data_IF_134745570984
#
_entry.id   IF_134745570984
#
_cell.length_a   1.000
_cell.length_b   1.000
_cell.length_c   1.000
_cell.angle_alpha   90.00
_cell.angle_beta   90.00
_cell.angle_gamma   90.00
#
_symmetry.space_group_name_H-M   'P 1'
#
loop_
_entity.id
_entity.type
_entity.pdbx_description
1 polymer ?
#
# COMPACT_ATOMS: atom_id res chain seq x y z
N UNK A 1 -73.94 12.92 -7.14
CA UNK A 1 -74.92 11.94 -7.67
C UNK A 1 -73.97 10.24 -7.33
N UNK A 2 -74.76 9.21 -7.44
CA UNK A 2 -74.28 7.99 -7.24
C UNK A 2 -72.68 7.83 -7.35
N UNK A 3 -72.78 8.01 -8.94
CA UNK A 3 -71.31 8.00 -9.35
C UNK A 3 -70.45 8.13 -8.91
N UNK A 4 -70.47 9.48 -8.03
CA UNK A 4 -69.45 10.08 -7.43
C UNK A 4 -69.04 9.67 -6.46
N UNK A 5 -70.29 9.10 -5.59
CA UNK A 5 -69.47 8.47 -4.50
C UNK A 5 -68.87 7.38 -4.37
N UNK A 6 -69.12 6.41 -5.72
CA UNK A 6 -68.60 5.29 -5.93
C UNK A 6 -66.78 5.64 -6.32
N UNK A 7 -66.57 6.68 -7.03
CA UNK A 7 -65.47 6.90 -7.49
C UNK A 7 -64.65 7.85 -6.25
N UNK A 8 -65.24 8.41 -5.31
CA UNK A 8 -64.87 8.60 -3.79
C UNK A 8 -64.33 7.32 -2.74
N UNK A 9 -64.94 6.74 -2.85
CA UNK A 9 -64.56 5.21 -2.50
C UNK A 9 -63.67 4.31 -2.82
N UNK A 10 -63.67 4.41 -4.18
CA UNK A 10 -62.58 3.80 -4.92
C UNK A 10 -61.05 4.80 -5.05
N UNK A 11 -61.21 5.62 -4.89
CA UNK A 11 -60.06 6.39 -4.46
C UNK A 11 -59.71 6.55 -2.91
N UNK A 12 -60.66 6.51 -1.87
CA UNK A 12 -59.85 5.73 -0.78
C UNK A 12 -59.59 4.72 -0.16
N UNK A 13 -60.01 3.95 -0.80
CA UNK A 13 -59.62 2.31 -1.32
C UNK A 13 -58.25 2.55 -1.60
N UNK A 14 -57.92 3.14 -2.64
CA UNK A 14 -56.79 3.27 -3.56
C UNK A 14 -55.36 3.99 -2.00
N UNK A 15 -55.67 4.89 -1.81
CA UNK A 15 -55.18 5.95 -0.82
C UNK A 15 -55.05 5.14 0.37
N UNK A 16 -55.36 4.08 0.82
CA UNK A 16 -54.99 3.86 1.91
C UNK A 16 -54.18 2.72 1.35
N UNK A 17 -54.37 2.07 0.50
CA UNK A 17 -53.41 0.65 0.22
C UNK A 17 -52.24 1.48 -0.39
N UNK A 18 -51.97 2.51 -0.86
CA UNK A 18 -50.46 3.60 -1.03
C UNK A 18 -49.97 3.85 0.19
N UNK A 19 -50.76 4.53 1.10
CA UNK A 19 -50.56 4.70 2.60
C UNK A 19 -50.04 3.51 4.05
N UNK A 20 -50.49 2.40 3.14
CA UNK A 20 -49.84 1.01 4.24
C UNK A 20 -48.63 0.67 3.13
N UNK A 21 -48.52 0.56 2.56
CA UNK A 21 -47.26 0.38 1.73
C UNK A 21 -46.29 1.49 1.42
N UNK A 22 -46.46 2.23 1.85
CA UNK A 22 -45.38 3.27 2.12
C UNK A 22 -45.03 2.95 3.67
N UNK A 23 -45.87 3.05 4.50
CA UNK A 23 -45.66 2.80 6.07
C UNK A 23 -44.55 1.24 5.83
N UNK A 24 -45.04 0.22 5.33
CA UNK A 24 -44.44 -1.04 5.39
C UNK A 24 -43.02 -0.71 4.71
N UNK A 25 -43.12 -0.10 3.71
CA UNK A 25 -41.67 -0.30 3.38
C UNK A 25 -40.50 0.65 4.32
N UNK A 26 -41.18 1.87 4.34
CA UNK A 26 -40.49 2.72 5.63
C UNK A 26 -40.29 2.05 6.63
N UNK A 27 -40.56 1.43 7.29
CA UNK A 27 -40.69 0.58 8.30
C UNK A 27 -39.42 -0.59 8.06
N UNK A 28 -39.28 -1.24 6.63
CA UNK A 28 -38.86 -2.39 6.32
C UNK A 28 -37.19 -1.54 6.15
N UNK A 29 -37.31 -0.72 5.65
CA UNK A 29 -35.70 0.20 5.59
C UNK A 29 -35.51 0.55 6.46
N UNK A 30 -36.30 1.18 7.72
CA UNK A 30 -35.83 1.30 9.15
C UNK A 30 -35.01 0.16 9.69
N UNK A 31 -35.83 -0.64 9.72
CA UNK A 31 -34.91 -2.22 10.37
C UNK A 31 -33.54 -2.40 9.98
N UNK A 32 -33.91 -2.65 8.59
CA UNK A 32 -32.91 -3.16 7.92
C UNK A 32 -31.29 -1.80 8.04
N UNK A 33 -32.07 -0.60 7.90
CA UNK A 33 -30.92 0.82 8.02
C UNK A 33 -30.09 0.34 9.40
N UNK A 34 -31.21 0.54 10.47
CA UNK A 34 -30.12 0.27 12.31
C UNK A 34 -28.94 -0.84 12.11
N UNK A 35 -28.97 -1.92 11.24
CA UNK A 35 -27.79 -2.49 11.07
C UNK A 35 -26.26 -2.05 11.07
N UNK A 36 -26.72 -0.86 9.53
CA UNK A 36 -25.36 -0.81 9.36
C UNK A 36 -24.44 -0.02 10.30
N UNK A 37 -24.57 0.91 11.35
CA UNK A 37 -23.89 1.26 11.80
C UNK A 37 -22.87 0.69 13.04
N UNK A 38 -23.12 -1.06 13.06
CA UNK A 38 -22.42 -1.69 13.43
C UNK A 38 -21.60 -2.87 12.50
N UNK A 39 -21.61 -2.28 11.64
CA UNK A 39 -20.62 -3.21 10.04
C UNK A 39 -19.43 -1.62 10.25
N UNK A 40 -19.66 -0.73 10.87
CA UNK A 40 -18.39 0.00 10.59
C UNK A 40 -17.59 -0.38 12.37
N UNK A 41 -18.67 -1.07 12.94
CA UNK A 41 -17.84 -1.90 14.21
C UNK A 41 -16.67 -2.98 14.06
N UNK A 42 -17.06 -3.25 12.32
CA UNK A 42 -15.69 -4.18 12.15
C UNK A 42 -14.45 -3.69 11.65
N UNK A 43 -13.62 -4.55 11.75
CA UNK A 43 -11.94 -3.98 11.27
C UNK A 43 -11.87 -3.79 10.12
N UNK A 44 -10.58 -2.84 9.99
CA UNK A 44 -10.46 -1.36 8.60
C UNK A 44 -10.07 -2.21 7.65
N UNK A 45 -9.25 -3.35 7.70
CA UNK A 45 -8.91 -4.48 7.02
C UNK A 45 -8.56 -5.63 6.47
N UNK A 46 -8.78 -6.23 5.66
CA UNK A 46 -8.53 -7.68 5.30
C UNK A 46 -7.64 -8.29 4.82
N UNK A 47 -7.41 -9.64 5.05
CA UNK A 47 -6.33 -9.98 4.17
C UNK A 47 -7.02 -11.15 3.46
N UNK A 48 -6.98 -11.58 2.25
CA UNK A 48 -6.87 -12.29 1.35
C UNK A 48 -6.50 -13.47 1.71
N UNK A 49 -7.40 -14.65 1.71
CA UNK A 49 -6.57 -16.27 2.35
C UNK A 49 -5.53 -16.75 1.33
N UNK A 50 -5.84 -16.33 0.07
CA UNK A 50 -4.98 -17.11 -0.98
C UNK A 50 -3.65 -16.24 -1.61
N UNK A 51 -4.02 -14.65 -1.77
CA UNK A 51 -2.89 -13.80 -2.21
C UNK A 51 -2.14 -13.22 -1.18
N UNK A 52 -2.86 -13.38 -0.12
CA UNK A 52 -1.93 -12.60 0.82
C UNK A 52 -2.08 -10.59 0.87
N UNK A 53 -2.44 -10.26 0.04
CA UNK A 53 -3.07 -9.12 -0.72
C UNK A 53 -4.07 -8.36 0.72
N UNK A 54 -4.01 -6.93 1.46
CA UNK A 54 -4.61 -6.31 1.82
C UNK A 54 -5.54 -5.45 1.20
N UNK A 55 -6.75 -5.82 1.62
CA UNK A 55 -8.51 -5.04 1.39
C UNK A 55 -8.53 -3.88 2.26
N UNK A 56 -9.21 -3.41 1.92
CA UNK A 56 -9.99 -1.84 2.50
C UNK A 56 -11.14 -2.68 3.34
N UNK A 57 -11.50 -2.97 4.25
CA UNK A 57 -12.99 -3.53 4.67
C UNK A 57 -14.08 -2.11 4.83
N UNK A 58 -14.77 -2.25 3.69
CA UNK A 58 -15.83 -1.39 3.81
C UNK A 58 -16.53 -2.26 3.43
N UNK A 59 -17.62 -2.40 4.58
CA UNK A 59 -19.10 -3.13 3.18
C UNK A 59 -20.28 -1.84 3.07
N UNK A 60 -20.29 -2.55 1.48
CA UNK A 60 -21.21 -1.51 0.72
C UNK A 60 -22.34 -0.80 1.23
N UNK A 61 -22.82 -1.56 2.00
CA UNK A 61 -24.20 -1.37 2.66
C UNK A 61 -24.13 0.06 3.32
N UNK A 62 -23.00 0.23 4.00
CA UNK A 62 -22.72 1.48 4.95
C UNK A 62 -23.04 2.95 3.74
N UNK A 63 -22.62 2.52 2.17
CA UNK A 63 -22.50 3.77 1.28
C UNK A 63 -24.11 3.83 1.36
N UNK A 64 -24.60 2.39 0.70
CA UNK A 64 -25.95 2.32 0.61
C UNK A 64 -26.58 3.26 1.24
N UNK A 65 -26.87 2.82 2.99
CA UNK A 65 -27.70 3.54 3.73
C UNK A 65 -27.39 4.79 3.44
N UNK A 66 -26.41 5.31 3.85
CA UNK A 66 -26.07 6.76 3.48
C UNK A 66 -26.59 7.42 2.45
N UNK A 67 -26.14 6.70 1.37
CA UNK A 67 -26.91 7.62 0.17
C UNK A 67 -28.87 7.92 0.15
N UNK A 68 -29.34 6.32 1.18
CA UNK A 68 -30.67 6.59 1.14
C UNK A 68 -31.15 7.11 2.15
N UNK A 69 -30.30 7.19 3.25
CA UNK A 69 -30.44 8.47 4.43
C UNK A 69 -30.72 9.76 4.07
N UNK A 70 -30.27 10.39 3.13
CA UNK A 70 -29.84 11.89 2.82
C UNK A 70 -31.27 12.05 1.89
N UNK A 71 -31.49 10.95 0.64
CA UNK A 71 -32.81 10.98 0.22
C UNK A 71 -33.99 11.19 1.14
N UNK A 72 -34.02 10.03 2.22
CA UNK A 72 -35.04 10.43 3.12
C UNK A 72 -35.22 11.40 3.62
N UNK A 73 -34.06 12.11 4.81
CA UNK A 73 -34.43 13.13 4.96
C UNK A 73 -34.89 14.60 3.83
N UNK A 74 -34.58 14.11 2.70
CA UNK A 74 -34.67 15.54 1.73
C UNK A 74 -36.46 15.42 1.02
N UNK A 75 -36.72 13.46 1.54
CA UNK A 75 -38.32 13.60 1.28
C UNK A 75 -38.93 13.96 2.76
N UNK A 76 -38.51 14.33 3.87
CA UNK A 76 -38.90 14.88 4.82
C UNK A 76 -39.59 13.86 6.28
N UNK A 77 -38.37 12.73 5.53
CA UNK A 77 -38.90 11.67 6.23
C UNK A 77 -37.91 10.96 7.64
N UNK A 78 -38.66 10.80 8.56
CA UNK A 78 -37.93 10.60 9.78
C UNK A 78 -37.11 9.33 9.20
N UNK A 79 -35.38 9.74 9.64
CA UNK A 79 -34.46 8.63 9.65
C UNK A 79 -34.43 8.42 10.94
N UNK A 80 -33.93 7.44 11.38
CA UNK A 80 -33.07 6.75 12.61
C UNK A 80 -32.39 7.24 13.12
N UNK A 81 -32.23 7.45 14.49
CA UNK A 81 -31.11 7.95 15.60
C UNK A 81 -29.90 7.28 14.99
N UNK A 82 -29.86 5.87 14.92
CA UNK A 82 -28.30 5.61 14.78
C UNK A 82 -27.78 5.74 13.05
N UNK A 83 -28.69 6.19 12.36
CA UNK A 83 -28.37 6.28 10.90
C UNK A 83 -27.76 7.84 11.10
N UNK A 84 -28.74 8.63 11.43
CA UNK A 84 -28.30 10.38 11.61
C UNK A 84 -26.94 10.19 12.01
N UNK A 85 -26.32 9.57 13.33
CA UNK A 85 -25.30 9.68 14.03
C UNK A 85 -24.01 8.82 12.63
N UNK A 86 -24.38 8.00 11.96
CA UNK A 86 -23.16 7.46 10.69
C UNK A 86 -23.68 8.59 9.59
N UNK A 87 -24.85 9.29 9.39
CA UNK A 87 -24.50 10.31 8.57
C UNK A 87 -23.84 11.38 8.64
N UNK A 88 -23.67 12.32 9.96
CA UNK A 88 -23.06 13.36 10.53
C UNK A 88 -21.49 12.72 10.43
N UNK A 89 -20.65 11.37 10.25
CA UNK A 89 -19.60 10.74 9.54
C UNK A 89 -19.37 10.56 9.03
N UNK A 90 -20.23 10.69 7.53
CA UNK A 90 -19.92 10.30 6.30
C UNK A 90 -18.73 11.25 5.56
N UNK A 91 -18.18 12.26 5.90
CA UNK A 91 -16.86 13.06 5.07
C UNK A 91 -15.67 12.09 5.89
N UNK A 92 -16.00 11.74 7.35
CA UNK A 92 -14.47 11.40 7.85
C UNK A 92 -14.34 9.59 7.06
N UNK A 93 -15.69 8.62 7.05
CA UNK A 93 -15.26 7.51 6.45
C UNK A 93 -14.79 7.49 5.01
N UNK A 94 -14.79 8.56 4.20
CA UNK A 94 -14.97 8.18 2.81
C UNK A 94 -13.47 9.30 2.51
N UNK A 95 -13.17 10.07 3.74
CA UNK A 95 -11.86 10.09 3.69
C UNK A 95 -10.82 9.34 3.76
N UNK A 96 -11.51 8.68 5.32
CA UNK A 96 -10.65 7.69 5.99
C UNK A 96 -10.47 6.48 5.06
N UNK A 97 -11.34 5.65 4.43
CA UNK A 97 -11.61 5.01 2.77
C UNK A 97 -10.66 5.32 2.09
N UNK A 98 -10.73 6.13 1.46
CA UNK A 98 -9.44 7.33 0.56
C UNK A 98 -8.23 7.00 0.62
N UNK A 99 -7.77 7.65 1.91
CA UNK A 99 -6.39 7.48 2.57
C UNK A 99 -6.13 5.72 2.83
N UNK A 100 -7.26 4.92 2.97
CA UNK A 100 -6.44 3.60 3.15
C UNK A 100 -6.37 2.64 1.95
N UNK A 101 -7.08 3.24 0.88
CA UNK A 101 -6.61 2.57 -0.29
C UNK A 101 -5.19 3.50 -0.96
N UNK A 102 -5.27 4.54 -0.71
CA UNK A 102 -4.01 5.39 -1.45
C UNK A 102 -2.44 4.61 -0.47
N UNK A 103 -3.07 4.80 0.59
CA UNK A 103 -1.78 3.72 1.57
C UNK A 103 -1.51 2.39 0.99
N UNK A 104 -2.18 1.55 0.45
CA UNK A 104 -2.72 0.23 0.62
C UNK A 104 -1.61 0.43 -0.93
N UNK A 105 -2.23 1.48 -1.91
CA UNK A 105 -1.28 1.41 -3.39
C UNK A 105 -0.15 1.77 -3.44
N UNK A 106 0.47 2.73 -2.79
CA UNK A 106 1.83 3.39 -2.22
C UNK A 106 2.86 1.96 -1.33
N UNK A 107 2.25 1.11 -0.64
CA UNK A 107 2.54 -0.14 0.10
C UNK A 107 2.79 -1.03 -1.63
N UNK A 108 2.02 -1.14 -1.90
CA UNK A 108 2.18 -1.77 -3.54
C UNK A 108 3.46 -1.60 -4.61
N UNK A 109 3.40 -0.47 -3.99
CA UNK A 109 4.14 0.33 -5.27
C UNK A 109 5.90 0.34 -5.19
N UNK A 110 5.77 0.40 -3.99
CA UNK A 110 7.37 0.11 -3.05
C UNK A 110 7.50 -0.96 -3.58
N UNK A 111 6.58 -1.82 -2.61
CA UNK A 111 7.66 -3.56 -3.34
C UNK A 111 7.45 -3.46 -4.61
N UNK A 112 6.77 -3.50 -5.29
CA UNK A 112 7.40 -3.22 -6.68
C UNK A 112 8.84 -2.86 -7.35
N UNK A 113 9.19 -1.90 -7.03
CA UNK A 113 10.30 -1.15 -7.03
C UNK A 113 11.48 -1.77 -6.81
N UNK A 114 10.95 -2.63 -5.60
CA UNK A 114 11.97 -3.32 -5.17
C UNK A 114 12.92 -4.39 -6.05
N UNK A 115 14.30 -4.37 -6.35
CA UNK A 115 14.90 -5.53 -7.01
C UNK A 115 14.28 -7.03 -6.61
N UNK A 116 14.61 -7.88 -7.46
CA UNK A 116 13.70 -9.44 -6.94
C UNK A 116 15.16 -9.92 -6.35
N UNK A 117 16.53 -9.49 -6.69
CA UNK A 117 17.38 -9.79 -5.86
C UNK A 117 17.72 -9.18 -4.34
N UNK A 118 17.05 -8.32 -4.06
CA UNK A 118 17.24 -7.60 -2.58
C UNK A 118 16.09 -7.99 -1.81
N UNK A 119 14.81 -8.84 -2.72
CA UNK A 119 13.54 -9.25 -1.84
C UNK A 119 14.25 -9.53 -0.74
N UNK A 120 14.89 -10.78 -0.44
CA UNK A 120 14.97 -11.59 0.77
C UNK A 120 15.63 -10.90 1.67
N UNK A 121 16.45 -9.69 1.61
CA UNK A 121 16.82 -8.94 2.64
C UNK A 121 15.70 -7.91 2.73
N UNK A 122 15.33 -7.05 2.30
CA UNK A 122 13.92 -6.60 2.62
C UNK A 122 12.99 -6.87 3.38
N UNK A 123 12.89 -8.61 3.45
CA UNK A 123 11.67 -8.97 4.12
C UNK A 123 11.63 -8.47 5.87
N UNK A 124 12.81 -8.35 6.69
CA UNK A 124 12.49 -7.27 7.75
C UNK A 124 11.66 -6.68 8.08
N UNK A 125 12.11 -5.36 6.94
CA UNK A 125 11.29 -4.68 7.34
C UNK A 125 10.02 -4.53 6.07
N UNK A 126 9.88 -5.47 5.42
CA UNK A 126 8.53 -5.78 5.27
C UNK A 126 7.37 -6.23 6.20
N UNK A 127 8.17 -7.05 6.93
CA UNK A 127 7.53 -7.38 8.46
C UNK A 127 7.57 -6.42 8.86
N UNK A 128 7.90 -5.80 9.29
CA UNK A 128 7.62 -4.30 10.24
C UNK A 128 6.45 -3.34 9.81
N UNK A 129 6.29 -3.02 8.26
CA UNK A 129 5.58 -2.44 7.53
C UNK A 129 4.26 -3.51 8.14
N UNK A 130 4.15 -4.51 7.87
CA UNK A 130 2.82 -6.19 8.15
C UNK A 130 2.38 -5.44 9.50
N UNK A 131 3.94 -5.69 10.52
CA UNK A 131 3.10 -5.76 11.61
C UNK A 131 2.85 -3.85 12.19
N UNK A 132 2.93 -3.00 11.72
CA UNK A 132 2.14 -2.04 11.46
C UNK A 132 0.82 -2.01 10.76
N UNK A 133 0.25 -2.70 10.44
CA UNK A 133 -0.64 -3.22 9.49
C UNK A 133 -1.92 -3.78 10.32
N UNK A 134 -1.20 -4.74 11.28
CA UNK A 134 -1.84 -5.09 11.85
C UNK A 134 -2.78 -4.82 12.73
N UNK A 135 -3.05 -3.93 13.57
CA UNK A 135 -3.74 -3.69 14.04
C UNK A 135 -5.07 -2.91 13.32
N UNK A 136 -4.71 -2.71 12.09
CA UNK A 136 -5.97 -2.47 11.05
C UNK A 136 -7.16 -3.66 10.60
N UNK A 137 -5.91 -4.61 11.01
CA UNK A 137 -6.69 -5.73 10.53
C UNK A 137 -7.89 -6.40 12.22
N UNK A 138 -6.83 -6.26 13.26
CA UNK A 138 -7.43 -6.76 13.97
C UNK A 138 -8.46 -6.03 15.41
N UNK A 139 -7.68 -4.82 15.37
CA UNK A 139 -7.84 -3.99 16.57
C UNK A 139 -8.82 -2.59 16.49
N UNK A 140 -8.52 -1.93 14.96
CA UNK A 140 -8.99 -0.79 14.48
C UNK A 140 -10.48 -0.92 13.83
N UNK A 141 -11.34 -0.27 14.61
CA UNK A 141 -12.50 -0.45 13.72
C UNK A 141 -13.14 1.01 12.86
N UNK A 142 -14.02 1.70 11.89
CA UNK A 142 -14.13 2.49 11.44
C UNK A 142 -14.91 3.32 12.23
N UNK A 143 -15.04 3.48 13.47
CA UNK A 143 -15.57 4.19 14.55
C UNK A 143 -14.26 4.50 15.43
N UNK A 144 -13.01 4.05 15.52
CA UNK A 144 -11.79 4.14 16.24
C UNK A 144 -11.51 6.11 16.01
N UNK A 145 -11.31 6.38 16.88
CA UNK A 145 -10.36 7.89 16.83
C UNK A 145 -8.48 7.90 16.55
N UNK A 146 -7.88 7.00 16.71
CA UNK A 146 -6.81 6.51 16.49
C UNK A 146 -5.93 6.33 15.04
N UNK A 147 -7.30 6.00 14.03
CA UNK A 147 -7.04 5.87 12.65
C UNK A 147 -5.91 7.03 11.83
N UNK A 148 -5.59 8.41 12.79
CA UNK A 148 -4.73 8.87 11.78
C UNK A 148 -3.08 8.55 12.30
N UNK A 149 -3.68 8.32 13.44
CA UNK A 149 -1.93 8.06 14.21
C UNK A 149 -1.89 6.57 13.72
N UNK A 150 -2.27 5.81 13.11
CA UNK A 150 -1.99 4.52 12.87
C UNK A 150 -1.56 4.37 11.18
N UNK A 151 -2.46 5.12 10.34
CA UNK A 151 -1.81 5.82 9.31
C UNK A 151 -0.83 6.18 9.46
N UNK A 152 -0.20 6.86 10.09
CA UNK A 152 1.36 7.77 10.17
C UNK A 152 2.18 6.64 10.31
N UNK A 153 1.87 5.73 11.38
CA UNK A 153 2.73 4.51 11.68
C UNK A 153 2.79 3.78 10.62
N UNK A 154 2.13 3.46 9.74
CA UNK A 154 2.44 2.68 8.97
C UNK A 154 3.07 3.58 7.44
N UNK A 155 3.09 5.17 7.72
CA UNK A 155 3.60 5.61 6.59
C UNK A 155 5.08 5.52 7.03
N UNK A 156 5.56 5.73 8.00
CA UNK A 156 6.68 6.12 9.31
C UNK A 156 7.62 4.83 8.74
N UNK A 157 7.08 3.47 8.91
CA UNK A 157 7.80 2.19 8.19
C UNK A 157 7.73 2.11 6.83
N UNK A 158 6.74 2.66 6.13
CA UNK A 158 6.83 2.10 4.27
C UNK A 158 7.93 3.48 4.03
N UNK A 159 7.94 4.26 4.79
CA UNK A 159 8.84 5.28 4.09
C UNK A 159 10.59 4.78 4.81
N UNK A 160 10.87 4.35 5.63
CA UNK A 160 12.15 3.53 5.90
C UNK A 160 12.06 2.55 4.88
N UNK A 161 11.29 1.79 4.60
CA UNK A 161 11.33 0.72 3.56
C UNK A 161 12.03 1.14 2.41
N UNK A 162 10.83 2.19 1.69
CA UNK A 162 11.47 2.84 0.81
C UNK A 162 13.11 3.67 0.38
N UNK A 163 13.36 4.16 1.56
CA UNK A 163 14.06 4.87 1.91
C UNK A 163 15.68 3.83 1.78
N UNK A 164 15.32 2.78 2.31
CA UNK A 164 16.39 1.64 2.79
C UNK A 164 16.68 0.81 1.16
N UNK A 165 15.39 0.71 0.34
CA UNK A 165 14.93 -0.39 -0.92
C UNK A 165 15.94 0.79 -2.00
N UNK A 166 15.70 1.89 -1.95
CA UNK A 166 16.00 3.08 -2.92
C UNK A 166 18.00 2.99 -2.64
N UNK A 167 18.62 3.05 -1.07
CA UNK A 167 19.97 2.47 -0.58
C UNK A 167 20.39 1.88 -1.61
N UNK A 168 19.93 0.19 -1.67
CA UNK A 168 20.71 -0.89 -1.43
C UNK A 168 20.53 -0.92 -3.08
N UNK A 169 19.46 -0.72 -4.09
CA UNK A 169 19.09 -0.29 -5.29
C UNK A 169 20.53 0.58 -5.88
N UNK A 170 20.97 1.69 -5.62
CA UNK A 170 21.49 2.78 -5.86
C UNK A 170 23.49 2.20 -5.75
N UNK A 171 23.34 1.23 -4.76
CA UNK A 171 24.11 0.77 -4.13
C UNK A 171 24.84 -0.31 -4.93
N UNK A 172 23.59 -1.19 -5.18
CA UNK A 172 23.68 -2.30 -6.35
C UNK A 172 24.15 -1.59 -7.86
N UNK A 173 23.20 -1.00 -8.24
CA UNK A 173 23.29 -0.48 -9.77
C UNK A 173 24.63 0.84 -9.68
N UNK A 174 24.42 1.40 -9.35
CA UNK A 174 25.48 2.42 -9.66
C UNK A 174 27.39 2.21 -9.18
N UNK A 175 27.60 1.46 -7.84
CA UNK A 175 28.67 0.59 -7.68
C UNK A 175 28.84 -0.68 -8.34
N UNK A 176 28.46 -1.66 -7.55
CA UNK A 176 28.72 -2.84 -7.80
C UNK A 176 28.56 -3.04 -9.66
N UNK A 177 27.24 -3.23 -9.89
CA UNK A 177 27.28 -3.35 -11.61
C UNK A 177 28.21 -2.52 -12.35
N UNK A 178 27.93 -0.93 -12.20
CA UNK A 178 28.78 -0.23 -12.95
C UNK A 178 30.39 -0.95 -13.12
N UNK A 179 31.08 -1.34 -11.51
CA UNK A 179 32.84 -1.58 -11.34
C UNK A 179 32.71 -2.78 -12.22
N UNK A 180 31.87 -3.85 -12.11
CA UNK A 180 31.64 -4.96 -12.72
C UNK A 180 31.46 -4.68 -14.32
N UNK A 181 30.62 -3.72 -14.85
CA UNK A 181 30.96 -3.95 -16.39
C UNK A 181 32.21 -3.01 -16.66
N UNK A 182 32.82 -2.47 -15.96
CA UNK A 182 33.99 -1.55 -16.28
C UNK A 182 35.08 -2.55 -16.38
N UNK A 183 34.86 -3.59 -15.20
CA UNK A 183 36.06 -4.90 -15.16
C UNK A 183 35.70 -5.65 -16.44
N UNK A 184 34.49 -6.01 -17.00
CA UNK A 184 34.14 -6.76 -18.10
C UNK A 184 34.66 -5.77 -19.82
N UNK A 185 34.54 -4.35 -19.76
CA UNK A 185 35.52 -3.75 -21.02
C UNK A 185 36.90 -3.65 -20.52
N UNK A 186 37.53 -4.03 -19.76
CA UNK A 186 39.51 -3.87 -19.13
C UNK A 186 40.37 -4.93 -20.49
N UNK A 187 41.08 -3.75 -21.66
CA UNK A 187 41.28 -4.18 -22.34
C UNK A 187 42.80 -5.00 -22.07
N UNK A 188 42.87 -5.86 -21.96
CA UNK A 188 43.82 -6.94 -21.58
C UNK A 188 45.20 -7.14 -22.89
N UNK A 189 45.04 -6.83 -23.94
CA UNK A 189 45.86 -6.78 -25.11
C UNK A 189 45.44 -5.67 -25.52
N UNK A 190 46.35 -4.67 -26.20
CA UNK A 190 46.42 -3.32 -27.34
C UNK A 190 46.70 -3.89 -28.21
N UNK A 191 46.09 -4.08 -29.60
CA UNK A 191 46.71 -3.88 -30.39
C UNK A 191 46.79 -3.20 -31.10
N UNK A 192 48.03 -3.34 -31.67
CA UNK A 192 48.36 -2.45 -32.30
C UNK A 192 48.44 -1.69 -33.86
N UNK A 193 48.00 -0.09 -34.03
CA UNK A 193 47.27 -0.14 -35.26
C UNK A 193 48.30 0.01 -36.30
N UNK A 194 49.96 -0.15 -36.41
CA UNK A 194 50.93 0.20 -36.93
C UNK A 194 51.39 -1.17 -37.29
N UNK A 195 51.78 -2.38 -38.32
CA UNK A 195 53.43 -2.75 -37.98
C UNK A 195 54.22 -2.42 -37.32
N UNK A 196 54.45 -3.45 -35.85
CA UNK A 196 55.30 -3.06 -35.03
C UNK A 196 56.34 -4.77 -34.96
N UNK A 197 57.39 -4.46 -34.62
CA UNK A 197 58.13 -6.15 -34.23
C UNK A 197 57.50 -6.74 -33.23
N UNK A 198 58.25 -8.48 -33.32
CA UNK A 198 57.62 -9.33 -32.33
C UNK A 198 58.49 -8.66 -31.10
N UNK A 199 59.06 -8.17 -30.95
CA UNK A 199 59.86 -8.13 -29.86
C UNK A 199 59.30 -6.64 -29.30
N UNK A 200 59.62 -5.49 -29.86
CA UNK A 200 57.92 -4.55 -29.42
C UNK A 200 56.59 -4.85 -28.45
N UNK A 201 56.08 -6.00 -29.86
CA UNK A 201 54.34 -6.12 -29.22
C UNK A 201 54.80 -7.03 -27.88
N UNK A 202 55.93 -7.81 -28.05
CA UNK A 202 55.68 -8.37 -26.80
C UNK A 202 55.91 -7.61 -25.43
N UNK A 203 56.94 -6.68 -25.78
CA UNK A 203 56.78 -6.05 -24.71
C UNK A 203 55.48 -4.72 -23.78
N UNK A 204 55.34 -4.27 -25.25
CA UNK A 204 53.75 -3.92 -25.19
C UNK A 204 52.72 -4.56 -24.70
N UNK A 205 52.57 -5.86 -24.52
CA UNK A 205 51.21 -6.70 -24.29
C UNK A 205 51.85 -6.97 -22.77
N UNK A 206 53.32 -6.98 -22.10
CA UNK A 206 53.58 -7.19 -20.96
C UNK A 206 53.17 -5.90 -19.90
N UNK A 207 53.37 -4.93 -20.23
CA UNK A 207 52.95 -3.67 -20.06
C UNK A 207 51.81 -3.67 -19.66
N UNK A 208 50.86 -3.38 -20.89
CA UNK A 208 49.17 -3.96 -21.06
C UNK A 208 48.74 -4.32 -19.90
N UNK A 209 49.01 -5.89 -19.77
CA UNK A 209 49.20 -7.15 -18.88
C UNK A 209 48.53 -6.51 -17.79
N UNK A 210 49.74 -6.68 -17.35
CA UNK A 210 50.25 -6.26 -16.14
C UNK A 210 49.44 -4.47 -15.37
N UNK A 211 49.17 -3.77 -16.06
CA UNK A 211 48.77 -2.82 -16.23
C UNK A 211 46.75 -3.02 -16.00
N UNK A 212 46.80 -4.22 -16.54
CA UNK A 212 45.49 -4.38 -16.54
C UNK A 212 44.85 -5.41 -15.43
N UNK A 213 46.17 -6.30 -15.31
CA UNK A 213 45.90 -7.02 -13.93
C UNK A 213 45.90 -6.20 -12.31
N UNK A 214 46.82 -5.19 -12.43
CA UNK A 214 46.37 -4.17 -11.53
C UNK A 214 45.15 -3.22 -11.19
N UNK A 215 44.94 -3.12 -12.57
CA UNK A 215 43.07 -2.39 -12.35
C UNK A 215 42.47 -3.14 -11.78
N UNK A 216 42.47 -4.63 -12.57
CA UNK A 216 41.22 -5.91 -12.28
C UNK A 216 41.07 -6.03 -10.73
N UNK A 217 42.64 -6.33 -10.23
CA UNK A 217 42.49 -6.31 -8.79
C UNK A 217 41.80 -5.11 -7.91
N UNK A 218 42.11 -3.96 -8.15
CA UNK A 218 41.67 -3.05 -7.69
C UNK A 218 40.32 -3.11 -7.56
N UNK A 219 39.93 -2.91 -8.96
CA UNK A 219 38.53 -3.45 -9.15
C UNK A 219 37.65 -4.08 -8.02
N UNK A 220 38.31 -5.87 -8.34
CA UNK A 220 37.63 -6.60 -7.56
C UNK A 220 37.39 -6.49 -5.85
N UNK A 221 38.60 -5.65 -5.60
CA UNK A 221 38.97 -4.68 -4.03
C UNK A 221 37.71 -4.21 -3.57
N UNK A 222 37.66 -2.78 -4.37
CA UNK A 222 36.32 -2.30 -4.74
C UNK A 222 34.83 -3.03 -4.64
N UNK A 223 34.43 -4.20 -5.32
CA UNK A 223 33.22 -4.67 -5.34
C UNK A 223 33.71 -5.31 -3.96
N UNK A 224 34.49 -6.07 -3.45
CA UNK A 224 33.93 -7.04 -2.31
C UNK A 224 33.98 -6.15 -0.99
N UNK A 225 34.63 -4.93 -1.19
CA UNK A 225 34.00 -3.48 -0.07
C UNK A 225 33.05 -2.95 -0.23
N UNK A 226 32.09 -2.63 -1.58
CA UNK A 226 30.95 -2.00 -2.00
C UNK A 226 29.75 -3.36 -1.04
N UNK A 227 29.96 -4.41 -1.93
CA UNK A 227 29.04 -5.75 -0.79
C UNK A 227 29.28 -5.64 0.55
N UNK A 228 30.46 -5.47 1.28
CA UNK A 228 30.85 -5.26 2.69
C UNK A 228 29.66 -3.95 3.43
N UNK A 229 29.87 -2.97 2.80
CA UNK A 229 29.41 -1.66 2.89
C UNK A 229 27.71 -1.91 3.16
N UNK A 230 27.29 -2.58 1.89
CA UNK A 230 25.77 -2.80 1.63
C UNK A 230 25.21 -3.94 2.69
N UNK A 231 26.38 -4.99 3.40
CA UNK A 231 25.81 -5.71 4.26
C UNK A 231 25.90 -4.92 6.17
N UNK A 232 26.73 -3.89 5.83
CA UNK A 232 26.81 -3.39 7.43
C UNK A 232 25.82 -2.33 7.21
N UNK A 233 25.27 -1.75 6.02
CA UNK A 233 24.63 -0.65 6.39
C UNK A 233 22.96 -1.31 6.48
N UNK A 234 22.82 -2.83 5.86
CA UNK A 234 21.73 -3.71 6.25
C UNK A 234 21.95 -4.11 8.06
N UNK A 235 23.07 -4.33 8.55
CA UNK A 235 23.03 -4.83 10.16
C UNK A 235 22.79 -3.38 10.76
N UNK A 236 23.47 -2.02 10.38
CA UNK A 236 23.52 -1.35 11.41
C UNK A 236 21.67 -0.81 11.60
N UNK A 237 20.76 -0.93 10.47
CA UNK A 237 19.32 -0.75 10.07
C UNK A 237 18.87 -1.76 11.03
N UNK A 238 18.73 -3.37 10.66
CA UNK A 238 18.21 -4.22 11.37
C UNK A 238 18.42 -3.90 13.18
N UNK A 239 19.61 -3.64 13.60
CA UNK A 239 19.66 -3.46 14.93
C UNK A 239 19.04 -2.14 15.58
N UNK A 240 19.00 -1.02 14.59
CA UNK A 240 17.97 -0.11 15.05
C UNK A 240 16.64 -0.61 15.17
N UNK A 241 15.83 -1.16 14.35
CA UNK A 241 14.31 -1.69 13.99
C UNK A 241 14.19 -2.52 15.26
N UNK A 242 15.44 -3.60 15.77
CA UNK A 242 15.16 -4.68 17.05
C UNK A 242 15.01 -3.13 18.09
N UNK A 243 16.01 -2.48 18.44
CA UNK A 243 15.72 -1.53 19.57
C UNK A 243 14.64 -0.68 19.62
N UNK A 244 13.94 -0.40 18.62
CA UNK A 244 12.62 0.19 18.81
C UNK A 244 11.56 -0.53 19.17
N UNK A 245 11.88 -1.81 19.07
CA UNK A 245 10.73 -2.73 19.66
C UNK A 245 11.10 -3.12 20.96
N UNK A 246 11.69 -2.39 21.51
CA UNK A 246 12.31 -2.81 23.23
C UNK A 246 11.73 -1.35 24.10
N UNK A 247 10.89 -0.68 23.67
CA UNK A 247 11.22 0.85 24.18
C UNK A 247 9.84 0.93 24.94
#
# INVERSE_FOLDING_TARGET
GPEMTKVIRSYNKMAVALLQYEVLHLQGWSQAAESAPHRLSAALLVTHESSKEFFVNLDPVVLEVLQEARWMTKLGVTVPKAVQKMTSREAHVKALYKRLLDMLQDYSSVLSRVPPLLCPLMQPFISHVEASLSPGLITLSWSALNTDTFIESVYVALKDLDQFSKAASDLLECRVERLLQDMSSCPLLLLPVSPVSPQDLLLQTDSSAQAAAATLSWQSQQVERNVFELIDELKGKMKTTESVNLG
#
